data_IF_914975240853
#
_entry.id   IF_914975240853
#
_cell.length_a   1.000
_cell.length_b   1.000
_cell.length_c   1.000
_cell.angle_alpha   90.00
_cell.angle_beta   90.00
_cell.angle_gamma   90.00
#
_symmetry.space_group_name_H-M   'P 1'
#
loop_
_entity.id
_entity.type
_entity.pdbx_description
1 polymer ?
#
# COMPACT_ATOMS: atom_id res chain seq x y z
N UNK A 1 -9.07 50.64 12.95
CA UNK A 1 -7.74 49.68 12.35
C UNK A 1 -7.91 48.64 12.87
N UNK A 2 -8.88 48.26 13.03
CA UNK A 2 -9.41 46.40 13.35
C UNK A 2 -9.99 45.76 12.24
N UNK A 3 -10.96 46.30 11.23
CA UNK A 3 -11.77 46.03 10.30
C UNK A 3 -10.87 44.86 9.18
N UNK A 4 -9.98 45.93 9.23
CA UNK A 4 -8.81 45.05 7.74
C UNK A 4 -8.10 43.75 8.39
N UNK A 5 -7.51 43.46 9.74
CA UNK A 5 -7.01 42.70 9.78
C UNK A 5 -8.60 41.21 10.43
N UNK A 6 -9.80 41.63 10.73
CA UNK A 6 -10.40 41.13 10.87
C UNK A 6 -11.15 40.17 9.10
N UNK A 7 -10.71 40.98 8.34
CA UNK A 7 -11.11 40.87 6.99
C UNK A 7 -10.20 39.66 6.39
N UNK A 8 -8.87 39.93 6.83
CA UNK A 8 -7.80 39.35 6.21
C UNK A 8 -7.77 37.70 6.78
N UNK A 9 -8.12 37.78 8.23
CA UNK A 9 -7.86 36.28 9.00
C UNK A 9 -9.39 35.54 8.73
N UNK A 10 -10.46 36.45 7.87
CA UNK A 10 -11.76 35.69 7.41
C UNK A 10 -11.18 35.10 5.98
N UNK A 11 -10.70 36.01 5.20
CA UNK A 11 -9.84 35.34 3.97
C UNK A 11 -9.22 34.43 4.04
N UNK A 12 -8.05 34.43 4.84
CA UNK A 12 -7.39 33.37 5.37
C UNK A 12 -7.90 31.81 6.02
N UNK A 13 -9.33 32.23 6.51
CA UNK A 13 -9.80 31.06 7.02
C UNK A 13 -10.58 30.84 5.89
N UNK A 14 -11.39 31.37 5.11
CA UNK A 14 -11.90 30.51 3.89
C UNK A 14 -10.82 29.89 2.51
N UNK A 15 -10.22 30.55 2.73
CA UNK A 15 -8.82 29.59 1.95
C UNK A 15 -8.50 28.66 2.22
N UNK A 16 -8.24 28.66 4.11
CA UNK A 16 -8.34 26.94 5.10
C UNK A 16 -9.05 26.56 4.38
N UNK A 17 -10.80 26.70 4.71
CA UNK A 17 -12.19 25.55 4.17
C UNK A 17 -11.84 25.16 3.10
N UNK A 18 -11.33 25.80 1.84
CA UNK A 18 -11.31 25.46 0.43
C UNK A 18 -10.53 24.17 0.30
N UNK A 19 -9.19 24.77 0.74
CA UNK A 19 -8.17 23.77 0.65
C UNK A 19 -8.45 22.42 1.25
N UNK A 20 -9.51 22.39 2.57
CA UNK A 20 -9.64 21.27 2.87
C UNK A 20 -10.70 20.37 2.07
N UNK A 21 -11.77 21.02 1.51
CA UNK A 21 -12.54 20.43 0.71
C UNK A 21 -11.79 19.91 -0.14
N UNK A 22 -11.26 21.00 -1.04
CA UNK A 22 -10.30 20.40 -2.29
C UNK A 22 -9.76 18.91 -1.71
N UNK A 23 -9.01 18.85 -0.44
CA UNK A 23 -8.09 17.56 -0.12
C UNK A 23 -9.80 16.43 0.55
N UNK A 24 -10.39 17.13 1.06
CA UNK A 24 -11.42 15.82 1.06
C UNK A 24 -12.21 14.96 -0.06
N UNK A 25 -12.58 16.37 -1.14
CA UNK A 25 -12.76 15.40 -2.31
C UNK A 25 -12.05 14.42 -3.23
N UNK A 26 -10.59 15.12 -3.06
CA UNK A 26 -9.64 14.26 -3.78
C UNK A 26 -9.20 12.85 -3.08
N UNK A 27 -9.44 12.92 -1.91
CA UNK A 27 -9.06 11.71 -0.65
C UNK A 27 -10.41 10.63 -1.18
N UNK A 28 -11.82 11.14 -1.15
CA UNK A 28 -12.61 10.01 -1.35
C UNK A 28 -12.36 9.85 -3.26
N UNK A 29 -12.20 10.62 -4.05
CA UNK A 29 -11.61 9.69 -5.41
C UNK A 29 -10.97 9.08 -5.53
N UNK A 30 -9.73 8.95 -4.91
CA UNK A 30 -8.80 8.13 -4.74
C UNK A 30 -9.11 6.90 -4.07
N UNK A 31 -9.96 7.01 -3.41
CA UNK A 31 -10.71 5.57 -2.53
C UNK A 31 -11.21 4.85 -3.43
N UNK A 32 -12.13 5.59 -4.23
CA UNK A 32 -13.36 4.81 -5.17
C UNK A 32 -12.47 4.56 -6.11
N UNK A 33 -11.25 5.21 -6.80
CA UNK A 33 -10.21 4.50 -7.93
C UNK A 33 -9.46 3.28 -7.36
N UNK A 34 -8.80 2.99 -6.26
CA UNK A 34 -8.17 1.41 -6.03
C UNK A 34 -9.32 0.73 -5.61
N UNK A 35 -10.62 0.88 -5.08
CA UNK A 35 -11.65 -0.15 -5.03
C UNK A 35 -12.14 -0.56 -6.12
N UNK A 36 -12.19 0.12 -7.17
CA UNK A 36 -12.61 -0.14 -9.04
C UNK A 36 -11.54 -0.84 -9.61
N UNK A 37 -10.01 -0.42 -9.20
CA UNK A 37 -9.22 -1.37 -9.81
C UNK A 37 -8.62 -2.46 -9.23
N UNK A 38 -9.05 -2.73 -7.74
CA UNK A 38 -9.50 -3.92 -7.05
C UNK A 38 -10.48 -4.75 -6.89
N UNK A 39 -11.63 -4.41 -7.53
CA UNK A 39 -12.85 -5.17 -7.33
C UNK A 39 -12.99 -6.44 -8.07
N UNK A 40 -13.90 -7.43 -7.07
CA UNK A 40 -13.85 -8.86 -7.08
C UNK A 40 -14.64 -8.72 -8.49
N UNK A 41 -15.12 -8.57 -9.77
CA UNK A 41 -15.80 -8.26 -10.58
C UNK A 41 -14.79 -8.43 -11.60
N UNK A 42 -13.80 -8.22 -11.31
CA UNK A 42 -12.52 -8.31 -12.40
C UNK A 42 -11.95 -9.44 -12.77
N UNK A 43 -12.11 -10.07 -14.12
CA UNK A 43 -11.06 -11.13 -14.32
C UNK A 43 -10.02 -11.31 -13.83
N UNK A 44 -8.99 -9.98 -14.18
CA UNK A 44 -7.59 -9.93 -13.81
C UNK A 44 -7.55 -8.54 -13.79
N UNK A 45 -5.91 -8.14 -13.19
CA UNK A 45 -5.64 -6.80 -13.13
C UNK A 45 -5.76 -5.86 -14.40
N UNK A 46 -6.96 -4.76 -13.77
CA UNK A 46 -7.11 -3.50 -14.80
C UNK A 46 -5.81 -2.85 -14.98
N UNK A 47 -4.37 -2.98 -15.52
CA UNK A 47 -3.70 -2.36 -16.18
C UNK A 47 -3.66 -0.95 -16.27
N UNK A 48 -4.73 -0.36 -17.18
CA UNK A 48 -5.18 0.83 -17.51
C UNK A 48 -5.29 1.44 -16.08
N UNK A 49 -6.52 1.25 -15.42
CA UNK A 49 -6.79 1.79 -14.33
C UNK A 49 -5.35 1.92 -12.84
N UNK A 50 -4.14 0.82 -12.74
CA UNK A 50 -3.47 0.66 -11.80
C UNK A 50 -2.57 1.79 -12.56
N UNK A 51 -2.06 2.07 -14.05
CA UNK A 51 -1.10 3.18 -14.04
C UNK A 51 -1.93 4.61 -14.15
N UNK A 52 -3.62 4.44 -14.80
CA UNK A 52 -3.84 6.15 -14.07
C UNK A 52 -3.78 6.39 -12.67
N UNK A 53 -3.65 5.55 -11.67
CA UNK A 53 -3.81 5.76 -10.08
C UNK A 53 -2.29 5.98 -10.34
N UNK A 54 -1.00 5.35 -10.81
CA UNK A 54 0.16 5.80 -10.61
C UNK A 54 0.63 7.73 -11.19
N UNK A 55 -0.41 8.00 -12.35
CA UNK A 55 -0.06 9.21 -12.92
C UNK A 55 -0.64 10.16 -12.36
N UNK A 56 -2.20 9.66 -11.44
CA UNK A 56 -2.63 10.29 -10.61
C UNK A 56 -1.73 11.06 -8.95
N UNK A 57 -0.63 9.97 -9.01
CA UNK A 57 -0.07 9.91 -7.68
C UNK A 57 0.98 10.94 -8.55
N UNK A 58 1.73 10.70 -9.16
CA UNK A 58 3.03 11.39 -9.94
C UNK A 58 2.57 12.69 -9.85
N UNK A 59 1.76 13.00 -10.60
CA UNK A 59 0.86 14.43 -10.99
C UNK A 59 0.48 15.69 -9.36
N UNK A 60 0.70 14.45 -8.53
CA UNK A 60 0.30 15.69 -7.21
C UNK A 60 -1.12 15.70 -7.43
N UNK A 61 -2.13 15.11 -8.02
CA UNK A 61 -3.44 15.06 -8.09
C UNK A 61 -4.06 14.21 -7.06
N UNK A 62 -3.59 13.26 -6.48
CA UNK A 62 -3.48 12.51 -5.00
C UNK A 62 -2.53 12.08 -4.18
N UNK A 63 -3.01 12.39 -3.40
CA UNK A 63 -2.48 12.55 -2.16
C UNK A 63 -1.60 10.73 -1.44
N UNK A 64 -0.10 10.40 -1.96
CA UNK A 64 0.29 9.28 -1.61
C UNK A 64 -0.51 8.48 -0.64
N UNK A 65 -0.29 9.76 0.51
CA UNK A 65 -1.08 8.57 1.80
C UNK A 65 -2.37 8.45 1.72
N UNK A 66 -3.14 8.88 0.79
CA UNK A 66 -3.97 8.22 0.71
C UNK A 66 -4.75 7.32 0.02
N UNK A 67 -4.33 6.74 -1.44
CA UNK A 67 -3.88 6.13 -2.00
C UNK A 67 -3.48 4.73 -1.36
N UNK A 68 -2.32 5.16 -0.48
CA UNK A 68 -1.85 3.88 0.12
C UNK A 68 -2.48 3.10 1.44
N UNK A 69 -3.22 4.21 1.74
CA UNK A 69 -4.61 3.82 2.96
C UNK A 69 -5.57 3.26 2.42
N UNK A 70 -6.28 3.06 0.96
CA UNK A 70 -7.09 2.71 0.78
C UNK A 70 -6.57 0.93 0.59
N UNK A 71 -5.64 1.22 -0.76
CA UNK A 71 -4.42 -0.10 -1.07
C UNK A 71 -4.38 -0.82 0.48
N UNK A 72 -4.24 -0.31 1.34
CA UNK A 72 -3.85 -1.27 2.60
C UNK A 72 -5.58 -1.57 2.96
N UNK A 73 -6.56 -1.20 2.97
CA UNK A 73 -7.87 -1.52 3.31
C UNK A 73 -8.36 -2.81 2.31
N UNK A 74 -8.06 -2.70 1.04
CA UNK A 74 -8.03 -3.73 0.29
C UNK A 74 -7.31 -4.84 0.04
N UNK A 75 -5.97 -4.79 0.90
CA UNK A 75 -5.12 -5.71 1.34
C UNK A 75 -5.55 -6.64 2.44
N UNK A 76 -6.22 -6.18 3.35
CA UNK A 76 -6.84 -6.48 4.34
C UNK A 76 -8.27 -7.33 4.42
N UNK A 77 -8.69 -7.17 2.90
CA UNK A 77 -9.82 -7.80 2.64
C UNK A 77 -10.18 -9.29 2.49
N UNK A 78 -11.74 -9.80 2.91
CA UNK A 78 -11.53 -10.67 2.95
C UNK A 78 -11.66 -11.80 1.64
N UNK A 79 -11.66 -11.34 0.89
CA UNK A 79 -11.90 -11.97 -0.79
C UNK A 79 -10.25 -12.14 -1.42
N UNK A 80 -9.92 -13.00 -1.34
CA UNK A 80 -8.71 -13.54 -1.92
C UNK A 80 -8.01 -12.67 -3.66
N UNK A 81 -9.25 -12.40 -3.80
CA UNK A 81 -9.22 -11.87 -5.57
C UNK A 81 -8.90 -10.43 -5.50
N UNK A 82 -9.47 -9.67 -4.53
CA UNK A 82 -9.26 -8.59 -4.09
C UNK A 82 -7.94 -8.35 -3.58
N UNK A 83 -7.15 -9.35 -2.55
CA UNK A 83 -6.45 -8.94 -1.74
C UNK A 83 -5.05 -9.25 -3.15
N UNK A 84 -5.31 -10.37 -4.15
CA UNK A 84 -3.85 -10.47 -4.95
C UNK A 84 -4.12 -8.83 -6.05
N UNK A 85 -5.39 -8.42 -6.31
CA UNK A 85 -5.29 -7.16 -7.27
C UNK A 85 -4.74 -6.32 -6.59
N UNK A 86 -5.35 -6.28 -5.06
CA UNK A 86 -4.39 -4.98 -4.04
C UNK A 86 -2.75 -5.09 -4.07
N UNK A 87 -2.20 -5.92 -4.03
CA UNK A 87 -1.11 -6.75 -4.08
C UNK A 87 0.18 -6.15 -5.32
N UNK A 88 -1.49 -6.63 -6.81
CA UNK A 88 -0.34 -6.17 -8.11
C UNK A 88 -0.40 -4.72 -7.92
N UNK A 89 -1.68 -3.66 -7.80
CA UNK A 89 -1.40 -2.53 -7.44
C UNK A 89 -0.54 -1.96 -6.63
N UNK A 90 -0.89 -2.37 -5.49
CA UNK A 90 0.74 -1.94 -4.94
C UNK A 90 2.25 -2.23 -5.36
N UNK A 91 2.38 -3.27 -6.05
CA UNK A 91 3.81 -3.51 -7.04
C UNK A 91 3.62 -2.69 -8.05
N UNK A 92 2.70 -2.48 -8.73
CA UNK A 92 2.76 -1.38 -10.01
C UNK A 92 3.09 -0.08 -9.46
N UNK A 93 2.23 0.50 -8.05
CA UNK A 93 2.97 1.49 -7.43
C UNK A 93 4.09 1.85 -6.52
N UNK A 94 5.03 0.70 -6.27
CA UNK A 94 6.36 0.64 -6.23
C UNK A 94 7.05 0.61 -7.21
N UNK A 95 6.92 0.08 -8.62
CA UNK A 95 7.76 0.30 -9.40
C UNK A 95 7.41 1.62 -10.68
N UNK A 96 6.08 2.44 -10.46
CA UNK A 96 6.61 3.58 -11.07
C UNK A 96 6.12 4.98 -10.54
N UNK A 97 5.70 4.55 -9.00
CA UNK A 97 6.01 5.89 -8.09
C UNK A 97 7.65 6.12 -7.77
N UNK A 98 7.42 7.48 -7.38
CA UNK A 98 8.57 7.90 -6.52
C UNK A 98 8.16 7.66 -4.83
N UNK A 99 9.65 8.09 -4.47
CA UNK A 99 9.79 8.33 -2.84
C UNK A 99 9.24 7.95 -2.04
N UNK A 100 7.66 9.28 -2.03
CA UNK A 100 6.80 9.36 -1.43
C UNK A 100 5.68 8.23 -0.80
N UNK A 101 5.85 7.64 -2.23
CA UNK A 101 4.79 6.22 -1.93
C UNK A 101 5.72 4.96 -1.40
N UNK A 102 6.89 4.47 -1.60
CA UNK A 102 7.47 4.10 -0.65
C UNK A 102 7.77 4.52 1.15
N UNK A 103 7.90 5.82 1.08
CA UNK A 103 7.68 5.96 2.48
C UNK A 103 6.63 5.80 3.51
N UNK A 104 5.40 6.51 2.22
CA UNK A 104 4.01 5.97 2.69
C UNK A 104 3.51 4.23 3.12
N UNK A 105 4.11 3.56 2.36
CA UNK A 105 4.18 2.21 2.28
C UNK A 105 4.83 1.88 3.65
N UNK A 106 6.01 2.23 4.39
CA UNK A 106 6.34 1.80 5.77
C UNK A 106 5.99 2.38 6.64
N UNK A 107 5.69 4.08 6.57
CA UNK A 107 4.39 4.81 7.63
C UNK A 107 3.29 3.82 8.26
N UNK A 108 2.34 3.45 7.21
CA UNK A 108 1.55 2.96 6.99
C UNK A 108 1.10 1.43 7.65
N UNK A 109 2.24 0.67 8.21
CA UNK A 109 2.42 -0.67 8.36
C UNK A 109 2.06 -1.26 7.45
N UNK A 110 2.26 -1.17 6.43
CA UNK A 110 1.84 -1.93 4.99
C UNK A 110 2.51 -3.40 5.05
N UNK A 111 3.67 -3.00 5.48
CA UNK A 111 4.55 -4.56 5.51
C UNK A 111 4.53 -5.50 6.67
N UNK A 112 3.96 -4.62 7.53
CA UNK A 112 3.52 -5.70 8.96
C UNK A 112 2.04 -6.23 8.62
N UNK A 113 1.46 -5.45 7.62
CA UNK A 113 0.36 -6.27 7.54
C UNK A 113 -0.20 -7.08 6.35
N UNK A 114 0.99 -7.63 5.58
CA UNK A 114 1.44 -8.65 4.56
C UNK A 114 2.17 -9.89 5.29
N UNK A 115 3.42 -9.20 6.27
CA UNK A 115 3.59 -10.11 7.51
C UNK A 115 2.26 -10.96 8.04
N UNK A 116 1.43 -10.28 8.76
CA UNK A 116 0.46 -11.10 9.62
C UNK A 116 -0.56 -11.47 8.53
N UNK A 117 -0.67 -11.76 7.21
CA UNK A 117 -1.70 -11.90 6.41
C UNK A 117 -0.66 -13.86 6.20
N UNK A 118 0.76 -13.39 5.85
CA UNK A 118 1.40 -14.93 5.96
C UNK A 118 1.15 -15.87 6.58
N UNK A 119 1.80 -15.01 7.98
CA UNK A 119 1.23 -15.59 9.38
C UNK A 119 0.23 -16.31 9.58
N UNK A 120 -1.31 -15.90 9.38
CA UNK A 120 -2.61 -16.25 9.73
C UNK A 120 -3.11 -17.85 8.43
N UNK A 121 -2.31 -18.00 7.73
CA UNK A 121 -2.38 -19.71 7.31
C UNK A 121 -3.53 -18.81 5.97
N UNK A 122 -2.44 -17.58 5.08
CA UNK A 122 -3.56 -17.16 4.27
C UNK A 122 -3.47 -18.03 3.26
N UNK A 123 -4.56 -18.28 2.25
CA UNK A 123 -4.11 -18.69 1.07
C UNK A 123 -3.14 -18.54 0.04
N UNK A 124 -2.35 -19.85 -0.32
CA UNK A 124 -1.27 -20.53 -0.51
C UNK A 124 -0.93 -18.73 -1.96
N UNK A 125 -1.41 -18.70 -3.04
CA UNK A 125 -1.76 -17.52 -4.04
C UNK A 125 -1.33 -16.61 -3.22
N UNK A 126 -1.79 -16.12 -2.22
CA UNK A 126 -1.96 -14.94 -1.49
C UNK A 126 -0.48 -14.55 -0.77
N UNK A 127 -0.28 -15.59 0.05
CA UNK A 127 1.40 -15.83 0.08
C UNK A 127 2.48 -15.85 -0.39
N UNK A 128 2.53 -16.57 -1.39
CA UNK A 128 3.30 -16.63 -2.22
C UNK A 128 3.55 -15.53 -3.03
N UNK A 129 2.76 -14.67 -3.29
CA UNK A 129 2.72 -13.02 -3.85
C UNK A 129 3.16 -12.26 -3.02
N UNK A 130 3.15 -11.91 -1.86
CA UNK A 130 3.47 -11.43 -0.92
C UNK A 130 5.12 -11.91 -0.54
N UNK A 131 5.66 -13.09 -0.62
CA UNK A 131 7.14 -13.50 -0.31
C UNK A 131 8.06 -13.16 -1.79
N UNK A 132 7.08 -13.04 -2.91
CA UNK A 132 8.04 -12.48 -3.99
C UNK A 132 8.55 -11.16 -3.92
N UNK A 133 7.06 -10.30 -3.51
CA UNK A 133 7.17 -9.12 -3.63
C UNK A 133 8.42 -8.65 -2.79
N UNK A 134 8.49 -8.71 -1.60
CA UNK A 134 9.12 -8.83 0.17
C UNK A 134 10.70 -9.36 -0.77
N UNK A 135 10.92 -10.26 -1.19
CA UNK A 135 12.42 -10.67 -1.16
C UNK A 135 12.56 -9.98 -2.64
N UNK A 136 11.79 -9.46 -3.66
CA UNK A 136 12.00 -8.47 -4.75
C UNK A 136 12.50 -6.80 -4.30
N UNK A 137 11.44 -6.53 -3.55
CA UNK A 137 11.67 -5.39 -2.92
C UNK A 137 12.64 -5.00 -2.25
N UNK A 138 13.17 -5.87 -0.82
CA UNK A 138 14.75 -5.62 -0.18
C UNK A 138 15.83 -6.35 -0.90
N UNK A 139 15.71 -6.52 -2.22
CA UNK A 139 16.87 -6.44 -2.96
C UNK A 139 16.80 -5.25 -3.82
N UNK A 140 15.65 -5.08 -4.47
CA UNK A 140 15.90 -3.51 -5.06
C UNK A 140 16.07 -2.13 -4.35
N UNK A 141 15.91 -2.18 -2.66
CA UNK A 141 16.13 -1.52 -1.96
C UNK A 141 17.46 -0.98 -0.86
N UNK A 142 18.40 -2.12 -1.77
CA UNK A 142 19.49 -1.95 -0.86
C UNK A 142 19.94 -3.15 0.10
N UNK A 143 18.66 -4.13 0.61
CA UNK A 143 19.02 -4.88 2.15
C UNK A 143 18.99 -4.15 3.07
N UNK A 144 19.72 -5.00 3.88
CA UNK A 144 19.87 -4.23 5.77
C UNK A 144 20.55 -2.62 6.15
N UNK A 145 21.20 -2.39 5.03
CA UNK A 145 21.84 -1.21 4.49
C UNK A 145 21.11 -0.42 3.44
N UNK A 146 20.01 -0.34 3.10
CA UNK A 146 19.13 0.26 2.15
C UNK A 146 18.47 1.58 2.82
N UNK A 147 18.35 2.11 1.82
CA UNK A 147 17.45 3.39 1.97
C UNK A 147 15.89 3.08 2.89
N UNK A 148 15.12 2.04 1.97
CA UNK A 148 13.85 1.34 2.88
C UNK A 148 14.57 0.23 3.75
N UNK A 149 15.28 0.08 5.21
CA UNK A 149 15.63 -1.29 5.28
C UNK A 149 14.26 -1.77 5.66
N UNK A 150 13.18 -1.17 6.22
CA UNK A 150 12.04 -2.22 6.32
C UNK A 150 11.57 -3.08 6.08
N UNK A 151 11.78 -3.21 4.26
CA UNK A 151 11.50 -4.22 3.81
C UNK A 151 11.93 -5.29 3.74
N UNK A 152 13.39 -5.53 4.13
CA UNK A 152 14.25 -6.21 4.34
C UNK A 152 13.95 -6.87 5.90
N UNK A 153 13.52 -6.25 6.59
CA UNK A 153 13.51 -6.27 8.15
C UNK A 153 11.52 -7.46 7.74
N UNK A 154 10.58 -7.23 7.32
CA UNK A 154 9.90 -7.36 6.96
C UNK A 154 9.81 -8.88 5.70
N UNK A 155 11.05 -9.05 4.93
CA UNK A 155 10.90 -10.16 4.34
C UNK A 155 12.20 -11.35 5.41
N UNK A 156 12.98 -10.60 6.00
CA UNK A 156 13.65 -11.94 7.00
C UNK A 156 12.80 -11.80 8.31
N UNK A 157 11.76 -11.85 8.53
CA UNK A 157 10.65 -12.20 9.66
C UNK A 157 9.94 -13.25 9.22
N UNK A 158 9.73 -13.08 7.54
CA UNK A 158 8.89 -13.87 7.23
C UNK A 158 9.65 -15.07 6.83
N UNK A 159 10.98 -15.30 6.41
CA UNK A 159 11.88 -15.85 6.20
C UNK A 159 11.95 -17.27 7.40
N UNK A 160 12.18 -16.63 8.49
CA UNK A 160 12.35 -16.93 10.13
C UNK A 160 11.04 -17.74 10.43
N UNK A 161 9.93 -17.20 10.49
CA UNK A 161 8.89 -17.72 10.58
C UNK A 161 8.14 -18.61 9.71
N UNK A 162 8.49 -18.59 8.11
CA UNK A 162 8.26 -20.12 7.62
C UNK A 162 9.74 -21.09 7.59
N UNK A 163 10.33 -20.80 8.10
CA UNK A 163 12.01 -21.89 8.44
C UNK A 163 10.98 -22.66 9.57
N UNK A 164 10.64 -21.94 10.95
CA UNK A 164 10.13 -22.48 12.50
C UNK A 164 8.94 -23.42 12.03
N UNK A 165 7.98 -22.96 10.90
CA UNK A 165 6.61 -23.01 11.04
C UNK A 165 6.64 -24.63 10.02
N UNK A 166 7.90 -24.92 9.63
CA UNK A 166 7.65 -26.28 8.96
C UNK A 166 8.48 -27.27 10.02
N UNK A 167 7.97 -28.21 10.76
CA UNK A 167 8.74 -29.25 11.86
C UNK A 167 8.99 -29.93 10.97
N UNK A 168 10.22 -30.22 10.68
CA UNK A 168 11.43 -31.51 10.29
C UNK A 168 10.24 -32.46 9.99
N UNK A 169 9.38 -32.84 9.07
CA UNK A 169 8.66 -33.80 8.61
C UNK A 169 10.17 -35.32 8.57
N UNK A 170 10.60 -35.60 9.29
CA UNK A 170 11.63 -36.60 9.80
C UNK A 170 10.89 -37.40 10.06
N UNK A 171 9.72 -38.21 9.64
CA UNK A 171 9.04 -39.73 9.80
C UNK A 171 9.99 -40.35 10.51
N UNK A 172 9.69 -40.98 11.43
CA UNK A 172 10.11 -42.17 12.19
C UNK A 172 8.97 -42.89 11.82
N UNK A 173 8.87 -43.54 10.52
CA UNK A 173 8.52 -44.17 10.14
C UNK A 173 9.19 -45.92 10.59
N UNK A 174 8.73 -46.98 11.66
CA UNK A 174 9.20 -48.36 11.81
C UNK A 174 11.21 -48.44 11.85
#
# INVERSE_FOLDING_TARGET
>A
MNCARVFIERVNQRKGEEKKNTMASSSSSATVAVEKATSDLLMGPDWTMNIEICDSINSNHWQPKDVVKAVKKRIQHKSTKVQLLALTLLETMVKNCGDQVHFQIAERNILDEMIKIVRKKAHMQVRDKILVLLDSWQEAFGGPGGKYPQYYWAYEELKMALIYVRPTAKGTFN
#
